data_IF_072870470367
#
_entry.id   IF_072870470367
#
_cell.length_a   1.000
_cell.length_b   1.000
_cell.length_c   1.000
_cell.angle_alpha   90.00
_cell.angle_beta   90.00
_cell.angle_gamma   90.00
#
_symmetry.space_group_name_H-M   'P 1'
#
loop_
_entity.id
_entity.type
_entity.pdbx_description
1 polymer ?
#
# COMPACT_ATOMS: atom_id res chain seq x y z
N UNK A 1 13.95 -16.20 20.07
CA UNK A 1 13.89 -14.27 20.17
C UNK A 1 15.31 -14.07 19.47
N UNK A 2 16.38 -15.38 19.29
CA UNK A 2 17.98 -13.62 18.58
C UNK A 2 17.62 -13.13 17.47
N UNK A 3 16.49 -14.06 16.29
CA UNK A 3 16.37 -13.41 15.32
C UNK A 3 15.93 -12.27 14.96
N UNK A 4 15.04 -11.98 16.27
CA UNK A 4 14.51 -10.50 16.24
C UNK A 4 15.89 -9.58 16.59
N UNK A 5 16.31 -9.54 17.56
CA UNK A 5 18.07 -9.12 17.75
C UNK A 5 18.71 -8.97 16.75
N UNK A 6 19.11 -9.86 15.49
CA UNK A 6 19.23 -9.77 14.78
C UNK A 6 19.09 -8.55 13.84
N UNK A 7 17.57 -8.34 13.62
CA UNK A 7 16.61 -7.02 13.13
C UNK A 7 16.45 -5.60 13.70
N UNK A 8 16.83 -6.21 14.39
CA UNK A 8 17.04 -4.63 15.78
C UNK A 8 18.50 -4.06 15.33
N UNK A 9 19.37 -4.76 14.97
CA UNK A 9 20.68 -3.88 14.83
C UNK A 9 20.55 -2.54 13.88
N UNK A 10 21.13 -2.30 14.15
CA UNK A 10 21.52 -0.71 13.74
C UNK A 10 21.48 -0.66 12.12
N UNK A 11 22.77 -1.70 11.34
CA UNK A 11 22.86 -2.02 10.40
C UNK A 11 21.82 -2.64 9.50
N UNK A 12 21.43 -3.35 10.15
CA UNK A 12 20.39 -3.84 9.30
C UNK A 12 18.78 -2.85 9.13
N UNK A 13 18.17 -2.28 10.38
CA UNK A 13 17.65 -1.18 10.62
C UNK A 13 17.53 0.03 9.59
N UNK A 14 19.01 0.53 9.17
CA UNK A 14 19.68 1.77 8.40
C UNK A 14 19.35 1.13 6.73
N UNK A 15 18.76 -0.27 6.51
CA UNK A 15 18.38 -0.67 5.26
C UNK A 15 17.13 -1.52 5.40
N UNK A 16 16.64 -1.60 6.42
CA UNK A 16 15.37 -2.03 6.45
C UNK A 16 14.37 -1.42 6.65
N UNK A 17 14.26 0.13 7.01
CA UNK A 17 13.77 0.99 6.88
C UNK A 17 13.07 1.56 5.66
N UNK A 18 14.41 2.04 4.92
CA UNK A 18 14.02 2.66 4.02
C UNK A 18 12.77 1.85 2.78
N UNK A 19 13.25 0.46 2.89
CA UNK A 19 12.41 -0.82 2.09
C UNK A 19 11.23 -0.49 2.94
N UNK A 20 11.00 -0.72 3.96
CA UNK A 20 9.69 -0.38 4.39
C UNK A 20 8.59 0.83 3.99
N UNK A 21 9.52 1.82 4.13
CA UNK A 21 8.97 3.18 3.73
C UNK A 21 8.30 2.98 2.58
N UNK A 22 9.18 2.18 1.59
CA UNK A 22 9.21 2.32 -0.50
C UNK A 22 7.58 1.46 -0.34
N UNK A 23 7.49 0.40 -0.23
CA UNK A 23 6.70 -0.54 -0.05
C UNK A 23 5.38 -0.44 0.82
N UNK A 24 5.25 0.67 2.10
CA UNK A 24 4.49 1.34 2.79
C UNK A 24 3.74 2.25 1.43
N UNK A 25 4.68 3.26 1.02
CA UNK A 25 4.24 4.25 0.26
C UNK A 25 3.34 3.34 -1.41
N UNK A 26 3.84 2.51 -1.38
CA UNK A 26 3.55 2.18 -2.68
C UNK A 26 2.05 0.99 -2.72
N UNK A 27 2.10 0.61 -1.38
CA UNK A 27 0.97 -0.13 -0.79
C UNK A 27 -0.55 1.12 -0.37
N UNK A 28 -0.17 1.82 -0.04
CA UNK A 28 -1.42 2.75 0.47
C UNK A 28 -1.83 3.65 -0.61
N UNK A 29 -0.61 3.54 -2.23
CA UNK A 29 -1.29 4.42 -3.32
C UNK A 29 -1.76 2.97 -4.10
N UNK A 30 -1.78 1.98 -4.01
CA UNK A 30 -2.49 1.18 -4.21
C UNK A 30 -3.43 0.61 -4.24
N UNK A 31 -3.72 0.62 -2.57
CA UNK A 31 -5.27 0.52 -1.90
C UNK A 31 -5.96 1.50 -2.12
N UNK A 32 -5.35 2.80 -2.19
CA UNK A 32 -6.37 3.85 -2.74
C UNK A 32 -6.68 4.35 -4.23
N UNK A 33 -6.26 3.50 -5.49
CA UNK A 33 -6.54 3.15 -6.60
C UNK A 33 -7.41 1.68 -6.77
N UNK A 34 -7.37 1.10 -5.79
CA UNK A 34 -8.48 -0.35 -5.92
C UNK A 34 -9.86 0.44 -5.48
N UNK A 35 -9.80 1.23 -4.18
CA UNK A 35 -10.59 1.74 -3.72
C UNK A 35 -11.43 2.93 -4.50
N UNK A 36 -10.70 3.58 -5.55
CA UNK A 36 -11.64 4.27 -6.43
C UNK A 36 -11.73 3.71 -7.65
N UNK A 37 -11.23 2.43 -8.06
CA UNK A 37 -12.02 1.12 -8.88
C UNK A 37 -13.01 0.96 -8.32
N UNK A 38 -13.19 0.55 -7.29
CA UNK A 38 -14.46 -0.13 -6.72
C UNK A 38 -15.23 0.82 -6.83
N UNK A 39 -15.17 1.85 -6.27
CA UNK A 39 -16.53 2.88 -6.47
C UNK A 39 -16.70 3.57 -7.39
N UNK A 40 -15.83 3.15 -8.73
CA UNK A 40 -16.57 3.42 -10.53
C UNK A 40 -17.48 2.35 -10.43
N UNK A 41 -16.98 1.02 -10.06
CA UNK A 41 -17.86 0.12 -10.20
C UNK A 41 -19.31 0.17 -9.61
N UNK A 42 -19.38 0.74 -8.07
CA UNK A 42 -20.99 0.49 -7.79
C UNK A 42 -21.42 1.68 -8.24
N UNK A 43 -20.63 2.84 -8.56
CA UNK A 43 -21.13 4.17 -9.81
C UNK A 43 -22.04 3.73 -10.73
N UNK A 44 -21.24 2.62 -11.63
CA UNK A 44 -21.68 2.11 -12.92
C UNK A 44 -22.90 1.25 -12.53
N UNK A 45 -22.92 0.48 -11.70
CA UNK A 45 -23.91 -0.41 -11.18
C UNK A 45 -24.80 0.27 -10.47
N UNK A 46 -24.72 1.35 -10.41
CA UNK A 46 -26.35 2.42 -9.36
C UNK A 46 -26.87 3.30 -10.83
N UNK A 47 -26.10 3.25 -11.96
CA UNK A 47 -27.03 3.27 -13.13
C UNK A 47 -26.09 5.10 -13.71
N UNK A 48 -24.98 5.31 -13.16
CA UNK A 48 -23.94 6.27 -13.30
C UNK A 48 -23.07 5.41 -14.93
N UNK A 49 -23.30 6.60 -15.60
CA UNK A 49 -22.95 5.94 -17.02
C UNK A 49 -21.31 7.58 -16.74
N UNK A 50 -20.18 6.29 -17.00
CA UNK A 50 -19.24 7.10 -16.97
C UNK A 50 -18.67 7.80 -18.20
N UNK A 51 -19.20 7.43 -18.98
CA UNK A 51 -18.95 8.19 -20.93
C UNK A 51 -20.02 8.96 -21.33
N UNK A 52 -21.06 9.92 -20.71
CA UNK A 52 -21.25 10.98 -20.76
C UNK A 52 -20.70 12.26 -19.97
#
# INVERSE_FOLDING_TARGET
MEWLNQILKPEILSLLIPIVAIVGAFAVAALNAHHKHQERIERIKQGFNPEK
#
